data_IF_433100530573
#
_entry.id   IF_433100530573
#
_cell.length_a   1.000
_cell.length_b   1.000
_cell.length_c   1.000
_cell.angle_alpha   90.00
_cell.angle_beta   90.00
_cell.angle_gamma   90.00
#
_symmetry.space_group_name_H-M   'P 1'
#
loop_
_entity.id
_entity.type
_entity.pdbx_description
1 polymer ?
#
# COMPACT_ATOMS: atom_id res chain seq x y z
N UNK A 1 -17.15 -14.58 -4.47
CA UNK A 1 -16.60 -13.98 -2.67
C UNK A 1 -15.69 -13.81 -3.37
N UNK A 2 -14.32 -14.79 -3.58
CA UNK A 2 -12.67 -14.25 -3.30
C UNK A 2 -12.81 -12.83 -3.98
N UNK A 3 -13.05 -13.11 -5.58
CA UNK A 3 -13.19 -11.81 -6.92
C UNK A 3 -13.25 -10.24 -5.89
N UNK A 4 -14.45 -10.22 -5.33
CA UNK A 4 -14.77 -8.80 -4.59
C UNK A 4 -13.86 -8.66 -3.31
N UNK A 5 -13.65 -9.99 -2.31
CA UNK A 5 -12.30 -9.74 -1.35
C UNK A 5 -11.32 -9.75 -1.28
N UNK A 6 -10.70 -9.90 -2.83
CA UNK A 6 -9.30 -9.98 -3.06
C UNK A 6 -9.09 -8.31 -3.40
N UNK A 7 -9.82 -7.97 -4.33
CA UNK A 7 -9.81 -6.72 -4.76
C UNK A 7 -9.81 -5.64 -3.47
N UNK A 8 -10.79 -6.17 -2.60
CA UNK A 8 -10.95 -5.06 -1.12
C UNK A 8 -9.54 -4.48 -0.92
N UNK A 9 -8.45 -5.93 -0.95
CA UNK A 9 -6.71 -5.24 -0.61
C UNK A 9 -6.21 -4.29 -0.75
N UNK A 10 -6.70 -4.12 -1.91
CA UNK A 10 -6.26 -3.25 -3.05
C UNK A 10 -4.26 -3.12 -2.77
N UNK A 11 -3.60 -1.77 -3.25
CA UNK A 11 -2.48 -1.60 -3.19
C UNK A 11 -1.92 -0.98 -2.29
N UNK A 12 -2.83 -1.28 -0.94
CA UNK A 12 -2.90 -0.44 0.01
C UNK A 12 -1.57 -1.29 1.36
N UNK A 13 -1.45 -1.98 0.88
CA UNK A 13 0.00 -3.28 1.79
C UNK A 13 1.04 -3.28 0.65
N UNK A 14 1.62 -2.58 -0.10
CA UNK A 14 2.51 -2.78 -1.51
C UNK A 14 2.78 -3.94 -2.02
N UNK A 15 2.17 -4.46 -2.50
CA UNK A 15 2.08 -5.73 -3.57
C UNK A 15 3.10 -5.32 -4.30
N UNK A 16 4.00 -6.17 -5.10
CA UNK A 16 2.89 -7.57 -5.28
C UNK A 16 2.91 -8.33 -4.05
N UNK A 17 1.91 -8.66 -3.78
CA UNK A 17 1.43 -10.01 -2.41
C UNK A 17 1.96 -11.38 -2.58
N UNK A 18 2.78 -12.02 -1.48
CA UNK A 18 2.23 -13.55 -0.97
C UNK A 18 1.02 -13.72 -0.24
N UNK A 19 0.04 -13.94 -1.26
CA UNK A 19 -1.56 -13.81 -0.76
C UNK A 19 -1.53 -15.46 0.37
N UNK A 20 -2.13 -15.62 0.97
CA UNK A 20 -2.75 -16.22 1.93
C UNK A 20 -4.26 -16.11 1.96
N UNK A 21 -4.97 -17.50 1.88
CA UNK A 21 -6.70 -18.28 1.97
C UNK A 21 -6.80 -18.94 3.37
N UNK A 22 -7.62 -18.50 4.08
CA UNK A 22 -7.72 -19.78 5.17
C UNK A 22 -9.19 -20.00 4.98
N UNK A 23 -9.61 -21.33 4.80
CA UNK A 23 -11.39 -21.57 4.93
C UNK A 23 -11.33 -22.69 5.50
N UNK A 24 -12.28 -22.73 6.88
CA UNK A 24 -12.55 -23.33 8.03
C UNK A 24 -11.76 -22.75 8.95
N UNK A 25 -11.71 -23.52 10.00
CA UNK A 25 -10.77 -22.74 11.41
C UNK A 25 -11.98 -23.57 12.47
N UNK A 26 -11.69 -23.62 13.34
CA UNK A 26 -12.00 -24.14 14.62
C UNK A 26 -12.62 -22.65 15.57
N UNK A 27 -12.00 -21.94 15.64
CA UNK A 27 -12.20 -20.47 15.60
C UNK A 27 -11.61 -19.12 14.72
N UNK A 28 -12.31 -18.55 14.66
CA UNK A 28 -11.55 -16.79 13.66
C UNK A 28 -10.16 -16.81 14.53
N UNK A 29 -9.78 -16.85 15.47
CA UNK A 29 -8.45 -16.47 15.46
C UNK A 29 -7.73 -17.42 15.18
N UNK A 30 -7.82 -19.02 15.25
CA UNK A 30 -7.35 -19.78 14.66
C UNK A 30 -6.99 -19.91 12.94
N UNK A 31 -8.00 -19.32 12.81
CA UNK A 31 -8.23 -19.57 10.79
C UNK A 31 -7.22 -17.57 10.40
N UNK A 32 -7.34 -17.05 11.73
CA UNK A 32 -6.30 -15.80 11.28
C UNK A 32 -5.08 -16.23 11.80
N UNK A 33 -4.51 -16.97 12.66
CA UNK A 33 -3.10 -17.34 12.80
C UNK A 33 -2.59 -18.51 11.85
N UNK A 34 -3.17 -18.97 11.12
CA UNK A 34 -3.42 -19.88 10.06
C UNK A 34 -3.26 -19.17 8.74
N UNK A 35 -3.44 -18.33 8.69
CA UNK A 35 -3.15 -17.57 7.35
C UNK A 35 -1.99 -16.88 7.17
N UNK A 36 -2.27 -15.92 8.50
CA UNK A 36 -0.60 -15.08 9.45
C UNK A 36 0.31 -16.19 8.66
N UNK A 37 0.74 -17.80 9.23
CA UNK A 37 1.51 -18.20 8.75
C UNK A 37 2.16 -18.97 7.29
N UNK A 38 0.80 -19.33 6.79
CA UNK A 38 0.34 -19.27 5.74
C UNK A 38 0.88 -18.29 4.57
N UNK A 39 0.77 -17.14 4.98
CA UNK A 39 1.19 -16.40 4.32
C UNK A 39 3.19 -16.33 4.65
N UNK A 40 3.26 -16.24 5.31
CA UNK A 40 4.91 -16.35 6.08
C UNK A 40 5.48 -17.59 5.18
N UNK A 41 4.61 -18.78 4.32
CA UNK A 41 5.09 -19.87 3.65
C UNK A 41 5.60 -21.00 4.84
N UNK A 42 5.11 -20.55 6.36
CA UNK A 42 5.78 -21.69 7.22
C UNK A 42 4.66 -23.26 7.33
N UNK A 43 3.68 -23.14 6.29
CA UNK A 43 2.07 -24.32 6.01
C UNK A 43 3.35 -25.01 4.62
N UNK A 44 4.25 -24.44 3.48
CA UNK A 44 4.55 -24.99 2.90
C UNK A 44 4.67 -26.49 2.57
N UNK A 45 4.93 -27.30 3.73
CA UNK A 45 4.99 -28.31 3.94
C UNK A 45 3.32 -29.09 4.39
N UNK A 46 2.72 -28.44 4.58
CA UNK A 46 1.36 -29.56 4.97
C UNK A 46 1.35 -30.12 4.05
N UNK A 47 0.26 -31.59 4.27
CA UNK A 47 -0.20 -32.26 2.82
C UNK A 47 -1.51 -31.81 2.53
N UNK A 48 -1.63 -32.23 0.64
CA UNK A 48 -1.96 -31.54 0.12
C UNK A 48 -3.48 -31.80 0.04
N UNK A 49 -3.81 -33.27 0.48
CA UNK A 49 -5.56 -33.60 0.08
C UNK A 49 -5.68 -33.67 1.98
N UNK A 50 -7.07 -33.15 2.18
CA UNK A 50 -7.51 -33.57 3.52
C UNK A 50 -8.14 -35.23 3.78
N UNK A 51 -8.09 -35.85 4.72
CA UNK A 51 -8.78 -37.02 4.90
C UNK A 51 -9.75 -37.07 6.15
N UNK A 52 -10.67 -37.99 6.41
CA UNK A 52 -11.63 -38.45 7.40
C UNK A 52 -11.36 -37.82 9.28
N UNK A 53 -9.70 -37.69 9.18
CA UNK A 53 -9.31 -37.23 10.58
C UNK A 53 -9.41 -35.71 10.60
N UNK A 54 -9.67 -34.99 9.79
CA UNK A 54 -10.33 -33.53 9.71
C UNK A 54 -9.03 -32.50 9.67
N UNK A 55 -7.88 -33.16 9.61
CA UNK A 55 -6.66 -32.39 9.65
C UNK A 55 -6.05 -31.18 8.38
N UNK A 56 -5.91 -30.26 8.55
CA UNK A 56 -5.66 -29.05 7.89
C UNK A 56 -4.64 -29.57 6.22
N UNK A 57 -4.73 -29.14 5.17
CA UNK A 57 -4.27 -29.05 3.99
C UNK A 57 -4.19 -28.22 3.06
N UNK A 58 -3.36 -27.99 2.65
CA UNK A 58 -2.70 -27.31 1.23
C UNK A 58 -3.49 -27.39 0.09
N UNK A 59 -4.69 -26.92 -0.48
CA UNK A 59 -5.08 -26.60 -1.69
C UNK A 59 -4.46 -26.05 -2.71
N UNK A 60 -3.60 -26.98 -3.26
CA UNK A 60 -3.17 -26.41 -4.44
C UNK A 60 -4.13 -26.25 -5.89
N UNK A 61 -5.26 -26.74 -5.81
CA UNK A 61 -5.75 -26.01 -7.01
C UNK A 61 -6.09 -25.05 -6.80
N UNK A 62 -7.03 -24.68 -5.52
CA UNK A 62 -7.83 -23.34 -5.48
C UNK A 62 -6.43 -22.41 -5.08
N UNK A 63 -4.91 -22.89 -5.12
CA UNK A 63 -4.25 -21.99 -5.05
C UNK A 63 -4.06 -21.30 -6.16
N UNK A 64 -3.78 -22.27 -7.50
CA UNK A 64 -3.66 -21.69 -8.88
C UNK A 64 -4.99 -20.98 -9.38
N UNK A 65 -6.18 -21.39 -9.26
CA UNK A 65 -6.93 -20.55 -9.56
C UNK A 65 -7.19 -19.01 -8.73
N UNK A 66 -7.19 -18.78 -7.63
CA UNK A 66 -6.77 -17.69 -7.17
C UNK A 66 -5.81 -16.63 -7.86
N UNK A 67 -4.26 -17.48 -7.96
CA UNK A 67 -3.57 -17.16 -8.65
C UNK A 67 -3.63 -16.43 -10.12
N UNK A 68 -4.11 -17.03 -10.93
CA UNK A 68 -4.83 -16.94 -12.21
C UNK A 68 -5.60 -15.57 -12.21
N UNK A 69 -6.56 -15.57 -11.33
CA UNK A 69 -7.78 -14.74 -11.01
C UNK A 69 -6.84 -13.40 -10.44
N UNK A 70 -5.76 -13.46 -9.78
CA UNK A 70 -5.67 -11.74 -9.14
C UNK A 70 -4.64 -11.78 -10.44
N UNK A 71 -4.21 -12.41 -11.19
CA UNK A 71 -3.44 -11.65 -12.46
C UNK A 71 -4.38 -11.15 -13.68
N UNK A 72 -5.85 -10.80 -13.40
CA UNK A 72 -6.52 -11.20 -14.43
C UNK A 72 -7.52 -9.57 -13.54
N UNK A 73 -7.11 -9.05 -12.47
CA UNK A 73 -7.24 -7.91 -11.74
C UNK A 73 -7.07 -6.48 -12.39
N UNK A 74 -5.86 -6.47 -13.18
CA UNK A 74 -5.57 -5.45 -14.07
C UNK A 74 -4.48 -4.41 -12.76
N UNK A 75 -4.98 -4.72 -11.35
CA UNK A 75 -4.67 -3.95 -10.30
C UNK A 75 -2.89 -3.78 -10.18
N UNK A 76 -1.79 -4.60 -10.24
CA UNK A 76 -0.98 -5.06 -10.77
C UNK A 76 0.37 -5.17 -9.31
N UNK A 77 1.15 -4.75 -9.55
CA UNK A 77 1.93 -4.29 -8.76
C UNK A 77 2.23 -2.64 -8.69
N UNK A 78 1.12 -2.27 -7.67
CA UNK A 78 0.58 -0.80 -7.22
C UNK A 78 0.32 -0.45 -8.51
N UNK A 79 0.33 -0.29 -9.48
CA UNK A 79 0.01 1.30 -10.48
C UNK A 79 -0.41 0.28 -11.71
N UNK A 80 -0.82 -0.56 -11.64
CA UNK A 80 -1.73 -1.40 -12.90
C UNK A 80 -0.98 -2.79 -13.60
N UNK A 81 -1.20 -3.44 -14.02
CA UNK A 81 -0.76 -4.79 -14.59
C UNK A 81 -1.03 -6.04 -14.38
N UNK A 82 -0.35 -7.17 -14.22
CA UNK A 82 -0.46 -8.48 -13.90
C UNK A 82 0.37 -9.10 -12.47
N UNK A 83 0.97 -8.17 -11.95
CA UNK A 83 1.66 -8.94 -10.46
C UNK A 83 1.13 -8.11 -9.41
N UNK A 84 0.19 -8.56 -8.90
CA UNK A 84 -0.81 -8.16 -7.83
C UNK A 84 -0.05 -9.22 -6.52
N UNK A 85 -0.08 -10.26 -7.32
CA UNK A 85 0.73 -11.66 -6.47
C UNK A 85 1.54 -12.19 -6.43
N UNK A 86 2.73 -12.19 -6.06
CA UNK A 86 4.23 -13.05 -6.07
C UNK A 86 3.38 -14.33 -6.36
N UNK A 87 2.74 -15.30 -5.39
CA UNK A 87 2.07 -16.19 -5.04
C UNK A 87 1.16 -16.20 -4.37
N UNK A 88 0.32 -17.46 -4.10
CA UNK A 88 -0.92 -17.55 -3.27
C UNK A 88 -0.51 -19.25 -2.72
N UNK A 89 -0.69 -18.86 -1.09
CA UNK A 89 -1.18 -19.94 -0.70
C UNK A 89 -2.36 -19.98 0.21
N UNK A 90 -3.08 -21.70 -0.10
CA UNK A 90 -4.92 -21.90 0.29
C UNK A 90 -4.80 -22.79 1.24
N UNK A 91 -5.18 -22.96 2.15
CA UNK A 91 -4.91 -23.96 3.77
C UNK A 91 -6.55 -24.10 3.93
N UNK A 92 -7.29 -25.37 3.55
CA UNK A 92 -8.45 -25.97 4.10
C UNK A 92 -8.18 -26.16 5.86
N UNK A 93 -9.26 -25.58 6.45
CA UNK A 93 -9.14 -26.29 7.95
C UNK A 93 -10.38 -27.15 8.05
N UNK A 94 -10.03 -27.75 9.36
CA UNK A 94 -11.89 -28.67 9.55
C UNK A 94 -12.47 -27.25 10.02
N UNK A 95 -14.14 -26.91 10.44
CA UNK A 95 -14.88 -26.50 10.82
C UNK A 95 -16.33 -27.16 11.67
N UNK A 96 -16.70 -26.45 12.66
CA UNK A 96 -17.91 -26.52 13.34
C UNK A 96 -18.81 -26.54 11.95
N UNK A 97 -19.86 -27.52 12.16
CA UNK A 97 -21.35 -27.47 11.26
C UNK A 97 -21.62 -26.40 10.96
N UNK A 98 -21.92 -25.49 12.11
CA UNK A 98 -22.33 -24.12 11.98
C UNK A 98 -21.59 -22.92 11.54
N UNK A 99 -20.30 -23.07 11.45
CA UNK A 99 -19.57 -22.46 10.79
C UNK A 99 -18.77 -22.61 9.94
N UNK A 100 -17.79 -21.10 9.48
CA UNK A 100 -17.08 -21.66 8.21
C UNK A 100 -16.34 -19.91 8.37
N UNK A 101 -15.17 -20.08 9.27
CA UNK A 101 -14.52 -18.81 9.50
C UNK A 101 -13.63 -18.75 7.69
N UNK A 102 -13.16 -17.49 7.16
CA UNK A 102 -12.82 -17.38 5.85
C UNK A 102 -11.32 -16.44 6.74
N UNK A 103 -10.18 -16.91 6.38
CA UNK A 103 -9.34 -15.20 6.39
C UNK A 103 -8.13 -15.29 5.72
N UNK A 104 -7.73 -13.89 5.20
CA UNK A 104 -7.11 -13.68 4.21
C UNK A 104 -6.20 -12.75 4.78
N UNK A 105 -4.78 -12.87 4.36
CA UNK A 105 -3.36 -12.42 4.47
C UNK A 105 -2.81 -12.04 3.63
N UNK A 106 -1.89 -11.00 3.95
CA UNK A 106 -0.98 -11.10 2.93
C UNK A 106 0.24 -10.93 3.94
N UNK A 107 1.79 -11.44 2.80
CA UNK A 107 3.00 -10.39 2.79
C UNK A 107 3.30 -9.87 1.87
N UNK A 108 3.45 -8.29 2.52
CA UNK A 108 3.94 -7.29 1.88
C UNK A 108 5.71 -7.39 0.52
N UNK A 109 5.81 -6.54 0.16
CA UNK A 109 6.91 -6.30 -0.27
C UNK A 109 8.20 -6.21 0.45
N UNK A 110 7.78 -5.98 2.39
CA UNK A 110 8.82 -6.16 2.90
C UNK A 110 8.79 -7.26 3.44
N UNK A 111 8.81 -8.14 2.71
CA UNK A 111 8.40 -9.87 3.12
C UNK A 111 9.73 -10.45 4.19
N UNK A 112 9.26 -10.34 5.46
CA UNK A 112 10.33 -10.53 6.31
C UNK A 112 10.28 -11.33 7.40
N UNK A 113 10.43 -12.63 7.44
CA UNK A 113 10.80 -13.65 8.19
C UNK A 113 11.83 -13.88 8.40
N UNK A 114 12.45 -15.29 9.52
CA UNK A 114 13.32 -16.06 9.62
C UNK A 114 13.42 -17.08 10.21
N UNK A 115 13.48 -18.34 10.38
CA UNK A 115 13.69 -19.49 11.24
C UNK A 115 14.68 -19.66 11.85
N UNK A 116 14.36 -20.31 13.39
CA UNK A 116 15.37 -20.32 13.76
C UNK A 116 15.45 -21.48 14.80
N UNK A 117 16.83 -22.08 15.44
CA UNK A 117 16.41 -23.63 16.24
C UNK A 117 17.33 -23.22 17.43
N UNK A 118 17.52 -23.90 17.90
CA UNK A 118 18.26 -24.21 19.51
C UNK A 118 18.48 -25.52 19.69
N UNK A 119 19.45 -26.01 19.39
CA UNK A 119 19.71 -27.69 19.60
C UNK A 119 21.11 -27.70 20.43
N UNK A 120 21.50 -29.17 20.63
CA UNK A 120 22.62 -29.25 21.24
C UNK A 120 23.73 -28.87 21.01
N UNK A 121 24.18 -28.64 19.57
CA UNK A 121 24.73 -28.58 18.61
C UNK A 121 24.93 -26.59 18.69
N UNK A 122 23.88 -25.95 19.06
CA UNK A 122 24.45 -24.81 18.91
C UNK A 122 22.47 -24.07 18.80
N UNK A 123 22.92 -22.38 18.47
CA UNK A 123 22.13 -21.77 17.51
C UNK A 123 21.80 -21.63 16.01
N UNK A 124 20.96 -21.73 15.66
CA UNK A 124 20.95 -21.88 14.34
C UNK A 124 20.02 -20.74 13.34
N UNK A 125 20.61 -19.99 12.65
CA UNK A 125 19.40 -18.97 11.92
C UNK A 125 19.02 -19.20 10.44
N UNK A 126 17.91 -18.78 9.91
CA UNK A 126 17.95 -19.26 8.30
C UNK A 126 18.76 -18.29 7.96
N UNK A 127 19.46 -18.82 6.93
CA UNK A 127 20.22 -18.31 5.80
C UNK A 127 19.29 -17.51 5.11
N UNK A 128 19.19 -15.99 4.88
CA UNK A 128 18.77 -15.46 3.98
C UNK A 128 19.43 -15.29 2.36
N UNK A 129 19.37 -14.58 1.86
CA UNK A 129 20.34 -13.98 0.38
C UNK A 129 21.00 -12.76 0.69
N UNK A 130 21.81 -12.81 0.86
CA UNK A 130 23.33 -11.64 0.75
C UNK A 130 23.64 -11.44 -0.47
N UNK A 131 23.80 -11.64 -1.51
CA UNK A 131 23.59 -11.05 -2.74
C UNK A 131 22.51 -10.79 -3.77
N UNK A 132 21.62 -9.52 -3.15
CA UNK A 132 20.07 -9.89 -4.18
C UNK A 132 20.63 -8.97 -5.65
N UNK A 133 21.37 -8.52 -5.56
CA UNK A 133 22.00 -7.87 -7.29
C UNK A 133 22.31 -8.65 -7.94
N UNK A 134 22.33 -9.99 -7.65
CA UNK A 134 22.04 -11.15 -8.32
C UNK A 134 20.62 -11.66 -9.09
N UNK A 135 19.37 -10.97 -8.33
CA UNK A 135 18.32 -10.62 -9.28
C UNK A 135 18.08 -9.19 -10.43
N UNK A 136 18.50 -8.29 -10.37
CA UNK A 136 18.64 -7.58 -11.17
C UNK A 136 18.60 -7.95 -12.81
N UNK A 137 17.55 -7.99 -13.14
CA UNK A 137 17.69 -7.81 -15.02
C UNK A 137 19.00 -7.06 -15.01
N UNK A 138 19.09 -7.41 -16.34
CA UNK A 138 20.12 -6.34 -17.44
C UNK A 138 19.05 -5.13 -17.99
N UNK A 139 19.86 -3.86 -17.08
CA UNK A 139 18.85 -2.40 -17.49
C UNK A 139 19.14 -2.24 -19.03
N UNK A 140 18.13 -2.20 -19.87
CA UNK A 140 18.38 -1.70 -21.12
C UNK A 140 16.94 -0.74 -21.32
N UNK A 141 17.00 0.48 -21.45
CA UNK A 141 16.59 1.68 -21.75
C UNK A 141 15.33 1.57 -22.13
N UNK A 142 15.10 0.42 -22.99
CA UNK A 142 14.32 0.00 -23.86
C UNK A 142 12.64 0.42 -23.58
N UNK A 143 12.26 0.14 -22.21
CA UNK A 143 11.66 0.31 -21.28
C UNK A 143 10.56 1.07 -20.59
N UNK A 144 11.47 1.64 -20.13
CA UNK A 144 10.97 3.80 -19.57
C UNK A 144 10.62 4.22 -20.48
N UNK A 145 9.14 4.18 -20.10
CA UNK A 145 8.92 5.68 -21.35
C UNK A 145 9.00 7.09 -20.78
N UNK A 146 9.60 7.32 -21.56
CA UNK A 146 10.60 8.84 -20.99
C UNK A 146 9.36 9.72 -20.79
N UNK A 147 8.18 10.30 -20.81
CA UNK A 147 7.12 10.90 -20.11
C UNK A 147 7.42 11.04 -18.82
N UNK A 148 7.98 11.68 -18.52
CA UNK A 148 8.36 12.08 -16.87
C UNK A 148 7.46 13.47 -16.88
N UNK A 149 6.91 13.78 -16.21
CA UNK A 149 6.47 15.20 -15.84
C UNK A 149 7.10 15.45 -14.41
N UNK A 150 7.67 16.68 -14.64
CA UNK A 150 8.16 17.38 -13.76
C UNK A 150 7.71 18.82 -12.86
N UNK A 151 7.63 18.48 -11.95
CA UNK A 151 6.96 19.68 -11.03
C UNK A 151 7.95 19.76 -9.86
N UNK A 152 7.79 21.49 -9.94
CA UNK A 152 8.77 22.12 -9.05
C UNK A 152 7.70 22.26 -7.89
N UNK A 153 8.28 21.62 -6.21
CA UNK A 153 7.04 22.27 -5.14
C UNK A 153 7.36 23.10 -4.67
N UNK A 154 8.67 24.25 -5.00
CA UNK A 154 8.89 25.38 -4.54
C UNK A 154 8.08 26.21 -5.34
N UNK A 155 7.09 25.69 -5.77
CA UNK A 155 6.32 26.95 -6.30
C UNK A 155 4.56 27.60 -5.67
N UNK A 156 3.98 28.43 -5.97
CA UNK A 156 2.98 28.39 -4.70
C UNK A 156 1.92 27.63 -4.97
N UNK A 157 1.65 27.30 -4.19
CA UNK A 157 0.17 25.67 -4.20
C UNK A 157 -0.97 25.87 -5.80
N UNK A 158 -1.03 27.53 -5.62
CA UNK A 158 -2.27 27.19 -6.85
C UNK A 158 -1.52 26.62 -8.12
N UNK A 159 -0.20 27.13 -8.74
CA UNK A 159 0.62 26.72 -9.68
C UNK A 159 0.72 25.54 -10.19
N UNK A 160 1.30 25.14 -8.98
CA UNK A 160 1.13 23.59 -8.78
C UNK A 160 0.17 22.97 -9.11
N UNK A 161 -0.74 23.16 -8.15
CA UNK A 161 -2.51 22.75 -8.62
C UNK A 161 -2.84 23.37 -10.20
N UNK A 162 -2.84 24.14 -10.74
CA UNK A 162 -2.73 24.37 -12.06
C UNK A 162 -1.82 23.57 -13.43
N UNK A 163 -0.69 23.34 -12.81
CA UNK A 163 -0.05 22.23 -13.66
C UNK A 163 -0.59 20.98 -13.32
N UNK A 164 -1.19 20.48 -12.21
CA UNK A 164 -1.22 19.07 -11.85
C UNK A 164 -3.39 18.93 -12.59
N UNK A 165 -3.42 19.92 -12.83
CA UNK A 165 -4.42 19.89 -12.95
C UNK A 165 -4.77 19.89 -14.86
N UNK A 166 -3.80 19.91 -15.59
CA UNK A 166 -3.51 19.22 -17.09
C UNK A 166 -3.14 18.45 -17.35
N UNK A 167 -2.96 17.63 -15.77
CA UNK A 167 -2.52 15.93 -16.54
C UNK A 167 -3.75 15.16 -16.16
N UNK A 168 -3.78 13.90 -16.72
CA UNK A 168 -4.45 13.19 -16.43
C UNK A 168 -4.61 11.79 -15.41
N UNK A 169 -5.42 11.77 -15.03
CA UNK A 169 -4.49 10.56 -13.97
C UNK A 169 -3.88 9.11 -14.32
N UNK A 170 -3.12 8.60 -14.12
CA UNK A 170 -2.06 7.70 -14.15
C UNK A 170 -0.82 8.10 -15.14
N UNK A 171 -0.78 9.57 -15.47
CA UNK A 171 0.46 10.56 -15.33
C UNK A 171 1.99 10.44 -14.30
N UNK A 172 2.67 9.18 -14.76
CA UNK A 172 3.92 9.95 -14.09
C UNK A 172 4.25 10.81 -14.03
N UNK A 173 4.82 11.12 -12.22
CA UNK A 173 5.40 13.02 -12.41
C UNK A 173 6.90 12.36 -11.55
N UNK A 174 7.33 13.59 -11.64
CA UNK A 174 8.71 13.49 -10.79
C UNK A 174 8.99 14.77 -9.86
N UNK A 175 8.80 14.86 -8.49
CA UNK A 175 8.83 15.77 -7.94
C UNK A 175 10.08 16.26 -7.30
N UNK A 176 10.44 18.02 -7.00
CA UNK A 176 11.73 18.60 -6.68
C UNK A 176 10.73 19.86 -5.97
N UNK A 177 11.72 19.55 -4.78
CA UNK A 177 11.36 20.51 -3.81
C UNK A 177 11.12 20.61 -2.27
N UNK A 178 10.01 21.38 -1.41
CA UNK A 178 9.82 21.01 -0.25
C UNK A 178 8.87 19.83 0.10
N UNK A 179 8.85 19.54 0.62
CA UNK A 179 7.60 18.36 1.63
C UNK A 179 7.57 18.64 2.64
N UNK A 180 6.11 18.94 2.99
CA UNK A 180 5.68 18.69 4.36
C UNK A 180 5.26 17.10 4.62
N UNK A 181 5.70 16.79 5.46
CA UNK A 181 5.24 15.26 6.24
C UNK A 181 4.85 15.35 7.49
N UNK A 182 3.30 14.35 7.19
CA UNK A 182 2.10 14.32 8.60
C UNK A 182 1.53 13.38 8.43
N UNK A 183 1.06 12.48 9.31
CA UNK A 183 0.39 11.50 9.48
C UNK A 183 -0.30 10.98 10.80
N UNK A 184 -0.79 10.01 10.83
CA UNK A 184 -1.89 9.75 11.56
C UNK A 184 -2.05 10.44 13.00
N UNK A 185 -1.09 10.47 13.53
CA UNK A 185 -1.24 11.44 15.05
C UNK A 185 -1.19 12.91 14.71
N UNK A 186 -0.19 13.50 13.83
CA UNK A 186 -0.19 14.56 13.54
C UNK A 186 -1.44 15.23 12.77
N UNK A 187 -2.18 14.34 12.10
CA UNK A 187 -3.77 14.72 11.11
C UNK A 187 -4.45 14.47 12.60
N UNK A 188 -4.24 13.74 13.81
CA UNK A 188 -5.55 13.67 14.76
C UNK A 188 -5.72 15.29 15.27
N UNK A 189 -4.45 15.40 15.72
CA UNK A 189 -3.88 16.94 16.20
C UNK A 189 -4.58 18.07 15.68
N UNK A 190 -3.82 18.17 14.18
CA UNK A 190 -4.47 19.22 13.10
C UNK A 190 -5.91 19.03 13.25
N UNK A 191 -6.46 18.10 13.01
CA UNK A 191 -8.45 18.11 13.47
C UNK A 191 -8.58 18.44 14.47
N UNK A 192 -7.87 18.27 15.67
CA UNK A 192 -8.42 18.87 16.97
C UNK A 192 -8.49 20.35 16.95
N UNK A 193 -7.49 21.12 16.53
CA UNK A 193 -7.39 22.36 16.00
C UNK A 193 -8.53 22.83 15.70
N UNK A 194 -8.08 22.64 14.45
CA UNK A 194 -10.07 22.55 13.49
C UNK A 194 -10.79 22.75 14.60
N UNK A 195 -11.59 21.51 15.01
CA UNK A 195 -12.66 21.29 15.87
C UNK A 195 -12.63 22.72 17.01
N UNK A 196 -11.60 22.95 17.41
CA UNK A 196 -11.61 24.00 18.50
C UNK A 196 -11.97 25.51 17.92
N UNK A 197 -11.91 25.55 16.21
CA UNK A 197 -11.89 26.65 15.67
C UNK A 197 -10.37 27.39 15.71
N UNK A 198 -9.30 26.75 15.81
CA UNK A 198 -8.08 27.18 15.47
C UNK A 198 -7.78 27.30 13.83
N UNK A 199 -6.93 28.21 13.31
CA UNK A 199 -6.66 27.70 11.81
C UNK A 199 -6.33 26.33 11.82
N UNK A 200 -6.08 25.74 10.64
CA UNK A 200 -4.73 24.99 10.11
C UNK A 200 -3.53 25.25 10.05
N UNK A 201 -2.42 24.73 10.66
CA UNK A 201 -0.94 25.23 10.24
C UNK A 201 -0.85 25.66 9.16
N UNK A 202 -0.21 26.75 8.61
CA UNK A 202 0.70 27.60 7.36
C UNK A 202 1.21 26.42 6.29
N UNK A 203 1.88 25.58 7.47
CA UNK A 203 2.81 24.66 6.38
C UNK A 203 1.69 23.27 5.51
N UNK A 204 0.57 23.30 6.38
CA UNK A 204 -0.67 22.33 5.60
C UNK A 204 -0.61 23.18 4.16
N UNK A 205 -1.41 24.46 4.42
CA UNK A 205 -1.57 25.37 3.13
C UNK A 205 -0.66 25.58 2.07
N UNK A 206 0.50 25.84 2.59
CA UNK A 206 1.48 25.94 1.48
C UNK A 206 2.44 24.95 0.99
N UNK A 207 1.80 23.90 0.90
CA UNK A 207 2.82 22.79 0.96
C UNK A 207 2.35 21.31 0.37
N UNK A 208 2.86 20.88 -0.78
CA UNK A 208 2.27 19.08 -0.57
C UNK A 208 2.59 18.63 0.39
N UNK A 209 1.83 17.79 0.83
CA UNK A 209 1.72 16.48 2.55
C UNK A 209 2.19 15.39 2.26
N UNK A 210 3.27 14.69 2.47
CA UNK A 210 3.53 13.52 1.97
C UNK A 210 2.89 12.43 3.77
N UNK A 211 2.61 11.52 3.66
CA UNK A 211 2.03 10.77 4.30
C UNK A 211 3.12 9.91 4.68
N UNK A 212 3.91 10.00 5.48
CA UNK A 212 4.97 9.04 5.66
C UNK A 212 5.55 9.27 7.61
N UNK A 213 6.14 8.36 8.16
CA UNK A 213 7.20 8.54 8.92
C UNK A 213 8.77 8.04 9.00
N UNK A 214 9.86 8.58 9.19
CA UNK A 214 11.13 8.15 9.21
C UNK A 214 11.67 6.94 10.14
N UNK A 215 12.65 6.13 9.46
CA UNK A 215 13.39 5.55 10.60
C UNK A 215 14.56 6.36 10.78
N UNK A 216 14.92 5.92 11.72
CA UNK A 216 16.38 6.27 12.58
C UNK A 216 17.26 7.05 11.16
N UNK A 217 17.99 7.97 11.08
CA UNK A 217 18.96 8.36 10.28
C UNK A 217 20.42 7.62 10.42
N UNK A 218 21.02 7.01 9.66
CA UNK A 218 22.47 6.55 9.42
C UNK A 218 23.50 7.65 10.39
N UNK A 219 24.71 7.71 10.64
CA UNK A 219 25.57 8.42 10.72
C UNK A 219 25.92 8.82 9.14
N UNK A 220 26.07 10.21 9.12
CA UNK A 220 26.63 10.68 7.51
C UNK A 220 25.79 10.39 6.59
N UNK A 221 24.50 10.03 6.69
CA UNK A 221 23.33 9.87 6.12
C UNK A 221 22.52 11.01 5.60
N UNK A 222 22.09 11.73 4.75
CA UNK A 222 20.90 13.14 4.92
C UNK A 222 19.70 12.01 5.65
N UNK A 223 19.02 10.91 4.98
CA UNK A 223 17.65 10.75 5.69
C UNK A 223 18.17 8.96 6.30
N UNK A 224 16.85 8.65 7.09
CA UNK A 224 16.82 7.14 7.07
C UNK A 224 16.13 6.77 6.42
N UNK A 225 15.66 5.40 6.33
CA UNK A 225 14.89 4.77 5.10
C UNK A 225 13.64 5.56 5.41
N UNK A 226 12.44 6.06 4.29
CA UNK A 226 11.52 7.04 4.53
C UNK A 226 10.49 7.12 3.29
N UNK A 227 9.61 5.67 3.32
CA UNK A 227 9.00 5.19 2.48
C UNK A 227 7.43 5.80 2.75
N UNK A 228 6.49 5.77 1.91
CA UNK A 228 5.11 6.65 2.58
C UNK A 228 4.55 5.10 2.94
N UNK A 229 3.50 6.04 3.52
CA UNK A 229 2.33 5.40 4.62
C UNK A 229 0.90 4.95 3.64
N UNK A 230 0.41 4.43 4.56
CA UNK A 230 -0.80 4.22 3.65
C UNK A 230 -2.12 5.49 3.85
N UNK A 231 -2.60 5.70 2.61
CA UNK A 231 -3.12 7.06 2.71
C UNK A 231 -4.59 6.79 3.12
N UNK A 232 -5.09 5.44 2.43
CA UNK A 232 -6.63 5.18 3.51
C UNK A 232 -6.71 5.98 4.56
N UNK A 233 -5.45 5.78 5.38
CA UNK A 233 -5.85 5.86 7.05
C UNK A 233 -6.25 7.50 7.26
N UNK A 234 -5.89 8.40 6.33
CA UNK A 234 -5.98 9.99 6.18
C UNK A 234 -7.21 10.46 5.73
N UNK A 235 -7.97 9.27 4.93
CA UNK A 235 -9.09 10.04 4.24
C UNK A 235 -10.34 10.23 4.61
N UNK A 236 -10.27 10.38 6.57
CA UNK A 236 -11.66 10.87 7.06
C UNK A 236 -11.26 12.67 7.36
N UNK A 237 -10.15 13.12 6.93
CA UNK A 237 -9.25 14.51 6.89
C UNK A 237 -9.46 15.04 6.31
N UNK A 238 -9.38 14.62 4.78
CA UNK A 238 -9.13 15.50 3.63
C UNK A 238 -9.93 16.74 3.67
N UNK A 239 -11.34 16.26 3.19
CA UNK A 239 -12.07 17.34 2.96
C UNK A 239 -12.43 18.20 3.95
N UNK A 240 -12.40 18.09 5.68
CA UNK A 240 -12.23 19.04 6.37
C UNK A 240 -10.85 19.80 6.07
N UNK A 241 -9.84 19.51 5.55
CA UNK A 241 -8.37 20.01 5.68
C UNK A 241 -8.58 21.20 4.33
N UNK A 242 -9.18 20.20 3.36
CA UNK A 242 -9.29 21.19 2.08
C UNK A 242 -10.30 22.31 2.21
N UNK A 243 -11.51 22.22 3.11
CA UNK A 243 -12.26 23.29 2.95
C UNK A 243 -11.73 23.99 4.23
N UNK A 244 -10.44 24.03 4.80
CA UNK A 244 -9.62 25.30 5.55
C UNK A 244 -8.35 25.43 4.94
N UNK A 245 -8.39 25.08 3.44
CA UNK A 245 -7.69 25.63 2.39
C UNK A 245 -6.29 25.08 2.25
N UNK A 246 -6.40 23.96 3.22
CA UNK A 246 -4.98 23.20 3.17
C UNK A 246 -4.73 21.53 3.01
N UNK A 247 -3.86 20.31 2.50
CA UNK A 247 -3.62 19.48 2.27
C UNK A 247 -4.48 19.32 0.67
N UNK A 248 -3.93 20.22 0.10
CA UNK A 248 -4.46 20.43 -1.46
C UNK A 248 -3.55 19.53 -2.49
N UNK A 249 -2.58 19.60 -1.98
CA UNK A 249 -1.94 18.05 -3.16
C UNK A 249 -1.41 16.78 -2.02
N UNK A 250 -1.47 15.68 -1.78
CA UNK A 250 -1.43 14.54 -0.95
C UNK A 250 -0.14 13.89 -1.71
N UNK A 251 0.52 13.44 -0.94
CA UNK A 251 1.68 12.00 -1.50
C UNK A 251 1.61 11.32 -0.21
N UNK A 252 1.22 9.98 -0.89
CA UNK A 252 1.59 8.85 -0.09
C UNK A 252 1.41 7.19 -1.59
N UNK A 253 0.80 5.96 -0.04
CA UNK A 253 0.65 5.52 -0.91
C UNK A 253 -0.66 4.19 -0.58
N UNK A 254 -1.11 3.83 -1.95
CA UNK A 254 -2.61 2.80 -1.96
C UNK A 254 -3.80 3.48 -2.67
N UNK A 255 -4.56 2.85 -3.27
CA UNK A 255 -6.27 3.10 -3.54
C UNK A 255 -6.69 4.58 -2.16
N UNK A 256 -7.31 4.91 -2.48
CA UNK A 256 -8.29 5.57 -1.76
C UNK A 256 -9.44 5.65 -1.64
N UNK A 257 -10.44 6.07 -0.81
CA UNK A 257 -12.16 6.13 -0.32
C UNK A 257 -12.67 6.91 -1.42
N UNK A 258 -13.78 6.52 -1.95
CA UNK A 258 -14.65 7.54 -3.05
C UNK A 258 -14.54 9.48 -2.17
N UNK A 259 -14.36 9.27 -1.25
CA UNK A 259 -14.59 10.26 0.11
C UNK A 259 -13.67 11.20 -0.79
N UNK A 260 -12.05 10.69 -0.83
CA UNK A 260 -11.28 11.88 -1.17
C UNK A 260 -11.48 12.10 -3.00
N UNK A 261 -11.75 11.65 -3.60
CA UNK A 261 -11.82 11.14 -4.81
C UNK A 261 -12.86 12.45 -5.07
N UNK A 262 -14.63 12.52 -4.59
CA UNK A 262 -15.54 13.57 -4.31
C UNK A 262 -14.34 14.85 -3.69
N UNK A 263 -14.00 14.94 -2.47
CA UNK A 263 -13.13 16.05 -1.79
C UNK A 263 -12.23 16.65 -2.93
N UNK A 264 -11.21 16.11 -3.79
CA UNK A 264 -10.61 16.38 -4.42
C UNK A 264 -11.37 17.33 -5.54
N UNK A 265 -12.47 16.92 -6.11
CA UNK A 265 -13.10 17.30 -7.06
C UNK A 265 -13.76 18.40 -6.47
N UNK A 266 -14.36 18.56 -5.27
CA UNK A 266 -15.06 19.82 -4.60
C UNK A 266 -14.21 21.11 -4.56
N UNK A 267 -13.17 20.59 -3.84
CA UNK A 267 -12.18 21.99 -3.69
C UNK A 267 -11.19 21.81 -4.34
N UNK A 268 -10.63 21.09 -5.54
CA UNK A 268 -9.49 21.03 -6.49
C UNK A 268 -8.33 20.58 -5.69
N UNK A 269 -8.44 19.76 -5.22
CA UNK A 269 -7.12 18.86 -4.66
C UNK A 269 -6.72 17.56 -5.61
N UNK A 270 -5.30 17.36 -5.14
CA UNK A 270 -4.73 16.02 -5.49
C UNK A 270 -4.35 14.87 -4.85
N UNK A 271 -4.18 13.78 -5.47
CA UNK A 271 -3.53 12.63 -4.76
C UNK A 271 -2.54 11.84 -5.71
N UNK A 272 -1.38 12.31 -5.22
CA UNK A 272 -0.25 12.33 -5.90
C UNK A 272 0.21 10.22 -5.22
N UNK A 273 0.47 9.27 -6.02
CA UNK A 273 0.83 7.88 -5.80
C UNK A 273 1.96 8.01 -5.87
N UNK A 274 2.94 7.51 -4.72
CA UNK A 274 4.77 7.00 -4.80
C UNK A 274 4.84 5.20 -4.31
N UNK A 275 5.09 4.75 -4.71
CA UNK A 275 6.14 3.79 -4.70
C UNK A 275 6.16 3.46 -3.25
N UNK A 276 5.22 2.16 -3.05
CA UNK A 276 5.29 1.73 -1.65
C UNK A 276 6.64 0.62 -1.62
N UNK A 277 7.15 0.32 -0.87
CA UNK A 277 8.27 -0.80 -0.66
C UNK A 277 9.86 0.07 -0.70
N UNK A 278 10.12 0.84 -1.03
CA UNK A 278 11.34 0.86 -1.73
C UNK A 278 12.21 2.77 -0.85
N UNK A 279 11.70 1.94 0.55
CA UNK A 279 12.36 3.27 1.44
C UNK A 279 13.85 3.80 1.40
N UNK A 280 14.70 2.79 1.03
CA UNK A 280 15.59 2.72 1.39
C UNK A 280 16.32 3.50 0.13
N UNK A 281 15.99 3.11 -1.10
CA UNK A 281 16.74 4.13 -2.41
C UNK A 281 15.89 5.26 -2.26
N UNK A 282 14.39 5.58 -2.02
CA UNK A 282 14.15 6.53 -1.28
C UNK A 282 14.88 7.98 -0.74
N UNK A 283 15.39 7.23 0.62
CA UNK A 283 16.34 7.80 1.10
C UNK A 283 17.86 8.30 0.77
N UNK A 284 18.13 7.35 -0.08
CA UNK A 284 19.05 7.74 -0.56
C UNK A 284 19.29 8.46 -1.79
N UNK A 285 18.40 8.79 -2.79
CA UNK A 285 18.70 8.70 -3.84
C UNK A 285 17.93 10.47 -4.15
N UNK A 286 16.51 9.85 -3.20
CA UNK A 286 15.91 11.23 -3.47
C UNK A 286 15.44 12.59 -2.17
N UNK A 287 15.87 12.06 -0.99
CA UNK A 287 15.70 12.70 -0.06
C UNK A 287 17.19 13.73 0.71
N UNK A 288 17.29 14.80 0.49
CA UNK A 288 18.45 15.52 0.74
C UNK A 288 18.44 16.17 2.29
N UNK A 289 17.72 16.35 2.59
CA UNK A 289 17.40 16.79 3.95
C UNK A 289 15.99 16.27 4.41
N UNK A 290 16.00 16.67 5.88
CA UNK A 290 15.15 15.83 6.73
C UNK A 290 15.60 17.29 8.44
N UNK A 291 14.04 17.99 8.64
CA UNK A 291 14.26 18.19 9.99
C UNK A 291 12.82 18.50 10.54
N UNK A 292 12.61 18.40 12.07
CA UNK A 292 11.40 18.02 12.92
C UNK A 292 10.81 19.80 12.20
N UNK A 293 9.77 19.95 11.93
CA UNK A 293 8.76 21.31 11.64
C UNK A 293 7.99 20.90 13.02
N UNK A 294 7.27 20.41 13.50
CA UNK A 294 5.82 20.96 14.17
C UNK A 294 6.38 19.29 15.08
N UNK A 295 5.45 19.34 16.72
CA UNK A 295 5.11 18.05 17.14
C UNK A 295 6.33 17.77 17.58
N UNK A 296 7.64 17.49 17.64
CA UNK A 296 8.44 16.86 18.18
C UNK A 296 8.90 15.60 19.48
N UNK A 297 7.63 15.49 19.88
CA UNK A 297 7.09 14.82 21.02
C UNK A 297 6.35 13.68 20.57
N UNK A 298 6.00 13.33 19.04
CA UNK A 298 5.40 12.23 18.26
C UNK A 298 6.17 11.21 17.73
N UNK A 299 7.25 11.40 18.02
CA UNK A 299 8.64 11.17 17.13
C UNK A 299 8.19 10.97 15.91
N UNK A 300 8.56 9.88 15.23
CA UNK A 300 8.63 9.29 14.01
C UNK A 300 7.14 9.89 13.20
N UNK A 301 6.20 10.40 13.89
CA UNK A 301 4.57 10.86 13.65
C UNK A 301 4.95 12.51 14.11
N UNK A 302 5.98 12.89 14.52
CA UNK A 302 6.04 14.56 14.26
C UNK A 302 5.81 14.78 12.98
N UNK A 303 5.49 16.05 12.96
CA UNK A 303 5.94 16.69 11.38
C UNK A 303 7.22 17.10 10.84
N UNK A 304 7.48 17.02 9.63
CA UNK A 304 8.64 17.08 9.34
C UNK A 304 8.71 18.09 8.05
N UNK A 305 9.85 19.04 7.39
CA UNK A 305 9.65 19.25 6.51
C UNK A 305 11.00 18.57 5.69
N UNK A 306 10.99 18.19 4.13
CA UNK A 306 12.31 17.62 3.88
C UNK A 306 12.01 18.02 2.04
N UNK A 307 13.46 18.17 1.75
CA UNK A 307 13.82 18.55 0.81
C UNK A 307 13.80 17.12 -0.44
N UNK A 308 13.09 17.44 -1.50
CA UNK A 308 13.47 16.04 -2.02
C UNK A 308 13.96 16.14 -3.88
N UNK A 309 14.50 15.65 -4.44
CA UNK A 309 14.98 15.88 -5.91
C UNK A 309 14.31 14.57 -6.84
N UNK A 310 13.74 14.57 -7.69
CA UNK A 310 13.69 13.70 -8.59
C UNK A 310 12.65 12.54 -8.12
N UNK A 311 11.43 13.19 -6.85
CA UNK A 311 10.51 11.75 -6.15
C UNK A 311 9.62 11.68 -7.18
N UNK A 312 9.44 9.68 -7.36
CA UNK A 312 8.89 9.65 -8.27
C UNK A 312 7.42 9.61 -7.56
N UNK A 313 6.28 9.26 -8.36
CA UNK A 313 4.87 9.58 -8.43
C UNK A 313 4.15 9.50 -9.37
N UNK A 314 2.46 9.07 -8.98
CA UNK A 314 1.78 9.22 -9.83
C UNK A 314 0.01 10.25 -9.76
N UNK A 315 -0.46 10.34 -10.77
CA UNK A 315 -1.29 11.56 -10.05
C UNK A 315 -2.62 9.99 -10.63
N UNK A 316 -2.81 10.06 -9.19
CA UNK A 316 -3.83 8.81 -8.95
C UNK A 316 -5.67 9.48 -8.60
N UNK A 317 -5.55 10.53 -7.42
CA UNK A 317 -7.23 11.50 -8.30
C UNK A 317 -6.66 12.70 -8.29
N UNK A 318 -7.36 13.38 -9.37
CA UNK A 318 -7.39 14.66 -10.03
C UNK A 318 -8.26 15.64 -9.56
N UNK A 319 -8.59 16.59 -9.69
CA UNK A 319 -9.56 17.58 -9.34
C UNK A 319 -10.99 17.51 -10.01
N UNK A 320 -11.24 16.45 -11.22
CA UNK A 320 -12.69 16.54 -11.89
C UNK A 320 -12.93 14.93 -11.45
N UNK A 321 -12.32 14.40 -10.61
CA UNK A 321 -13.19 13.40 -9.77
C UNK A 321 -12.89 11.73 -10.55
N UNK A 322 -11.23 11.78 -11.05
CA UNK A 322 -11.02 10.88 -12.07
C UNK A 322 -10.33 10.11 -10.34
N UNK A 323 -9.89 8.81 -11.02
CA UNK A 323 -9.35 7.97 -9.81
C UNK A 323 -8.84 6.84 -10.68
N UNK A 324 -7.23 6.67 -11.28
CA UNK A 324 -6.39 5.87 -11.24
C UNK A 324 -6.84 3.93 -11.24
N UNK A 325 -7.30 4.08 -10.08
CA UNK A 325 -8.11 2.71 -9.55
C UNK A 325 -9.74 2.10 -9.98
N UNK A 326 -10.27 3.51 -10.52
CA UNK A 326 -11.82 3.24 -10.31
C UNK A 326 -12.23 1.72 -11.03
N UNK A 327 -11.59 1.65 -12.20
CA UNK A 327 -11.70 0.52 -13.14
C UNK A 327 -11.53 -0.70 -12.30
N UNK A 328 -10.58 -1.17 -11.99
CA UNK A 328 -9.50 -2.32 -11.68
C UNK A 328 -10.22 -2.74 -9.93
N UNK A 329 -10.94 -1.68 -9.52
CA UNK A 329 -11.72 -2.20 -8.61
C UNK A 329 -13.03 -2.55 -8.10
N UNK A 330 -13.27 -2.22 -9.56
CA UNK A 330 -15.32 -2.92 -9.88
C UNK A 330 -15.00 -4.54 -9.82
N UNK A 331 -15.18 -5.35 -8.90
CA UNK A 331 -15.39 -7.11 -9.09
C UNK A 331 -16.03 -7.03 -10.90
N UNK A 332 -15.31 -7.91 -11.63
CA UNK A 332 -15.79 -8.51 -12.72
C UNK A 332 -16.75 -9.65 -13.10
N UNK A 333 -17.51 -9.96 -11.77
CA UNK A 333 -18.15 -10.70 -11.58
C UNK A 333 -20.04 -10.59 -10.93
N UNK A 334 -20.86 -9.72 -11.48
CA UNK A 334 -22.25 -10.20 -10.79
C UNK A 334 -23.22 -10.58 -11.33
N UNK A 335 -22.59 -12.17 -11.57
CA UNK A 335 -23.57 -13.18 -11.49
C UNK A 335 -23.42 -14.39 -10.64
N UNK A 336 -23.35 -14.74 -9.91
CA UNK A 336 -23.77 -16.05 -9.18
C UNK A 336 -24.81 -16.53 -10.61
N UNK A 337 -24.78 -18.02 -11.07
CA UNK A 337 -25.81 -18.76 -11.55
C UNK A 337 -26.64 -19.12 -10.17
N UNK A 338 -27.59 -18.77 -9.82
CA UNK A 338 -28.35 -19.18 -8.52
C UNK A 338 -29.14 -20.28 -9.19
N UNK A 339 -28.52 -21.93 -9.38
CA UNK A 339 -29.77 -22.77 -9.72
C UNK A 339 -29.07 -23.88 -10.19
N UNK A 340 -29.68 -25.46 -10.16
CA UNK A 340 -29.14 -26.59 -10.31
C UNK A 340 -28.78 -26.07 -12.15
N UNK A 341 -27.33 -27.17 -12.11
CA UNK A 341 -26.95 -27.47 -13.83
C UNK A 341 -28.52 -28.22 -14.54
N UNK A 342 -29.31 -26.88 -15.38
CA UNK A 342 -29.59 -27.63 -16.32
C UNK A 342 -29.84 -28.90 -17.10
N UNK A 343 -30.29 -30.23 -16.63
CA UNK A 343 -29.86 -30.93 -17.27
C UNK A 343 -29.41 -31.80 -16.91
N UNK A 344 -30.27 -33.15 -15.97
CA UNK A 344 -30.06 -34.92 -16.04
C UNK A 344 -31.20 -35.02 -15.53
#
# INVERSE_FOLDING_TARGET
>A
FLDEKLREIGTAACPPYHLAVVVGGTSAEFAVKTAKYASARYLDSLPVHGSANGHGFRDLEMEQEIWRMTQAFGIGAQFGGKYFCHDVRVIRLPRHGASLPVAIAVSCSADRQALAKITPEGVFLEQLEHDPARFLPEVSDAHLDDDVVAIDLNQPMDAIRNQLSALPVKTRVSLTGSLVVARDLAHSRMKAMLDRGEPLPDYMRNNAVYYAGPAKTPAGYASGSFGPTTAGRMDSYVDQFQKAGGSMVMLAKGNRSKLVTDACRENGGFYLGSIGGPAAVLAQDNITKVEVLDFPELGMEAVWLIEVVDFPAFVVVDDKGNDFFAETMRPMVSRIPVGPPAGS
#
